data_IF_960714806382
#
_entry.id   IF_960714806382
#
_cell.length_a   1.000
_cell.length_b   1.000
_cell.length_c   1.000
_cell.angle_alpha   90.00
_cell.angle_beta   90.00
_cell.angle_gamma   90.00
#
_symmetry.space_group_name_H-M   'P 1'
#
loop_
_entity.id
_entity.type
_entity.pdbx_description
1 polymer ?
#
# COMPACT_ATOMS: atom_id res chain seq x y z
N UNK A 1 -38.39 4.92 -9.00
CA UNK A 1 -37.30 5.02 -8.02
C UNK A 1 -36.24 5.59 -9.20
N UNK A 2 -35.63 6.86 -8.57
CA UNK A 2 -34.45 7.38 -9.55
C UNK A 2 -33.34 6.99 -9.41
N UNK A 3 -32.46 6.74 -10.31
CA UNK A 3 -31.29 6.35 -10.17
C UNK A 3 -30.61 7.44 -10.03
N UNK A 4 -29.62 6.89 -8.72
CA UNK A 4 -28.71 7.93 -8.44
C UNK A 4 -27.00 7.22 -9.18
N UNK A 5 -27.00 8.08 -10.51
CA UNK A 5 -25.83 8.37 -11.19
C UNK A 5 -24.67 8.62 -10.75
N UNK A 6 -23.69 7.71 -9.91
CA UNK A 6 -22.32 8.04 -9.53
C UNK A 6 -21.53 8.49 -10.80
N UNK A 7 -20.90 10.04 -10.62
CA UNK A 7 -19.92 10.18 -11.96
C UNK A 7 -18.93 9.49 -11.51
N UNK A 8 -18.46 9.05 -13.12
CA UNK A 8 -17.14 8.60 -13.54
C UNK A 8 -15.92 8.98 -12.70
N UNK A 9 -15.41 7.56 -12.01
CA UNK A 9 -14.14 7.82 -11.31
C UNK A 9 -13.34 8.11 -12.86
N UNK A 10 -12.75 9.35 -12.67
CA UNK A 10 -11.81 9.71 -13.83
C UNK A 10 -10.50 9.97 -12.93
N UNK A 11 -9.42 8.43 -13.50
CA UNK A 11 -8.13 8.84 -13.28
C UNK A 11 -7.45 10.10 -13.37
N UNK A 12 -6.62 10.67 -12.52
CA UNK A 12 -6.03 11.38 -13.21
C UNK A 12 -5.11 11.24 -14.23
N UNK A 13 -5.32 11.72 -15.41
CA UNK A 13 -4.80 11.57 -16.43
C UNK A 13 -3.17 12.50 -16.61
N UNK A 14 -2.36 11.51 -16.12
CA UNK A 14 -0.75 11.14 -16.20
C UNK A 14 -0.65 10.60 -17.23
N UNK A 15 0.14 11.00 -18.32
CA UNK A 15 0.54 10.13 -19.78
C UNK A 15 1.92 9.45 -18.88
N UNK A 16 2.23 8.56 -19.08
CA UNK A 16 2.83 7.97 -18.93
C UNK A 16 3.83 7.52 -20.35
N UNK A 17 5.11 8.21 -20.65
CA UNK A 17 6.07 7.85 -21.98
C UNK A 17 6.32 6.51 -21.62
N UNK A 18 6.83 5.89 -22.57
CA UNK A 18 7.61 4.35 -22.17
C UNK A 18 8.86 4.76 -22.53
N UNK A 19 9.66 4.41 -21.88
CA UNK A 19 11.58 4.41 -22.26
C UNK A 19 11.80 3.25 -22.08
N UNK A 20 12.31 2.77 -23.02
CA UNK A 20 13.59 1.22 -22.98
C UNK A 20 14.61 1.59 -22.75
N UNK A 21 14.91 0.99 -21.38
CA UNK A 21 16.67 1.24 -20.85
C UNK A 21 17.14 -0.25 -21.48
N UNK A 22 18.46 0.64 -21.94
CA UNK A 22 19.71 -0.64 -22.15
C UNK A 22 20.25 0.08 -21.36
N UNK A 23 21.39 -0.74 -20.27
CA UNK A 23 22.23 -0.70 -19.21
C UNK A 23 23.16 -1.53 -18.95
N UNK A 24 24.31 -1.74 -19.55
CA UNK A 24 25.39 -2.89 -19.31
C UNK A 24 25.79 -3.39 -17.50
N UNK A 25 26.22 -4.48 -17.41
CA UNK A 25 25.92 -4.98 -16.25
C UNK A 25 27.89 -4.76 -15.76
N UNK A 26 28.26 -4.71 -14.96
CA UNK A 26 29.50 -4.68 -14.31
C UNK A 26 29.27 -5.62 -13.04
N UNK A 27 29.85 -6.80 -12.79
CA UNK A 27 29.63 -7.81 -11.51
C UNK A 27 30.72 -7.33 -10.72
N UNK A 28 30.51 -7.55 -9.19
CA UNK A 28 31.23 -7.62 -8.45
C UNK A 28 30.44 -7.88 -7.48
N UNK A 29 30.65 -9.51 -7.00
CA UNK A 29 30.14 -10.43 -6.22
C UNK A 29 30.84 -9.96 -4.45
N UNK A 30 30.65 -10.28 -3.31
CA UNK A 30 31.10 -11.28 -2.38
C UNK A 30 30.17 -10.86 -1.46
N UNK A 31 30.38 -11.94 0.01
CA UNK A 31 29.34 -12.66 0.43
C UNK A 31 29.18 -11.63 1.64
N UNK A 32 27.67 -12.50 2.08
CA UNK A 32 27.50 -11.75 3.53
C UNK A 32 26.23 -12.92 4.36
N UNK A 33 26.87 -13.79 5.40
CA UNK A 33 26.20 -14.63 6.17
C UNK A 33 24.66 -14.33 6.74
N UNK A 34 23.91 -15.19 6.63
CA UNK A 34 22.70 -15.28 7.32
C UNK A 34 22.72 -15.56 9.26
N UNK A 35 22.12 -14.38 9.46
CA UNK A 35 21.80 -14.36 10.97
C UNK A 35 20.20 -13.80 10.77
N UNK A 36 19.44 -15.04 11.23
CA UNK A 36 17.74 -15.00 11.61
C UNK A 36 17.74 -13.86 13.07
N UNK A 37 17.10 -13.09 12.60
CA UNK A 37 16.77 -12.29 14.12
C UNK A 37 15.56 -12.07 13.97
N UNK A 38 14.59 -12.61 14.80
CA UNK A 38 13.15 -13.13 14.95
C UNK A 38 13.14 -11.96 15.98
N UNK A 39 11.73 -10.76 15.45
CA UNK A 39 11.17 -9.66 16.46
C UNK A 39 11.42 -10.30 17.70
N UNK A 40 11.55 -9.60 18.73
CA UNK A 40 11.22 -9.23 19.96
C UNK A 40 10.87 -7.40 20.44
N UNK A 41 9.82 -7.51 20.71
CA UNK A 41 9.74 -6.26 21.09
C UNK A 41 10.33 -5.51 22.61
N UNK A 42 10.97 -4.29 22.59
CA UNK A 42 11.63 -3.77 23.91
C UNK A 42 10.19 -3.76 24.99
N UNK A 43 10.44 -3.84 26.01
CA UNK A 43 9.39 -3.81 27.17
C UNK A 43 9.30 -2.62 27.83
N UNK A 44 7.87 -1.65 28.31
CA UNK A 44 8.53 -0.73 28.73
C UNK A 44 8.48 -0.47 30.18
N UNK A 45 9.35 0.13 30.75
CA UNK A 45 9.86 0.42 31.74
C UNK A 45 8.75 1.05 32.85
N UNK A 46 7.92 1.21 33.71
CA UNK A 46 7.32 1.80 34.11
C UNK A 46 7.89 1.76 35.23
N UNK A 47 7.72 3.16 36.02
CA UNK A 47 7.35 3.23 37.63
C UNK A 47 7.04 5.11 38.09
N UNK A 48 5.70 5.28 38.92
CA UNK A 48 5.37 5.25 40.31
C UNK A 48 3.82 5.72 40.01
N UNK A 49 3.16 5.50 41.13
CA UNK A 49 3.20 4.78 42.30
C UNK A 49 1.99 5.29 42.99
N UNK A 50 0.81 3.94 43.71
CA UNK A 50 -0.24 4.31 44.55
C UNK A 50 -1.80 3.34 44.73
N UNK A 51 -1.55 2.62 45.63
CA UNK A 51 -2.58 2.22 45.83
C UNK A 51 -2.92 1.91 47.37
N UNK A 52 -3.68 1.64 48.28
CA UNK A 52 -4.72 0.11 48.15
C UNK A 52 -6.01 0.20 48.40
N UNK A 53 -6.92 -0.20 48.41
CA UNK A 53 -7.62 -1.49 48.57
C UNK A 53 -8.57 -1.86 48.25
N UNK A 54 -9.43 -3.28 48.34
CA UNK A 54 -10.11 -3.59 47.49
C UNK A 54 -11.84 -3.96 47.96
N UNK A 55 -12.12 -4.43 46.44
CA UNK A 55 -13.63 -5.03 47.12
C UNK A 55 -14.66 -5.13 45.83
N UNK A 56 -14.92 -6.32 44.83
CA UNK A 56 -16.42 -6.21 44.26
C UNK A 56 -16.35 -6.97 42.48
N UNK A 57 -16.34 -8.47 43.08
CA UNK A 57 -16.85 -9.29 41.55
C UNK A 57 -17.59 -8.64 41.04
N UNK A 58 -17.03 -8.64 39.69
CA UNK A 58 -18.29 -8.46 38.60
C UNK A 58 -16.97 -8.98 37.35
N UNK A 59 -17.42 -10.34 36.94
CA UNK A 59 -17.23 -10.91 36.00
C UNK A 59 -16.99 -9.91 34.33
N UNK A 60 -16.20 -9.35 33.73
CA UNK A 60 -16.20 -9.15 32.67
C UNK A 60 -14.43 -8.35 32.28
N UNK A 61 -13.76 -9.17 32.27
CA UNK A 61 -12.20 -8.95 31.30
C UNK A 61 -11.76 -9.77 30.29
N UNK A 62 -11.07 -9.97 29.02
CA UNK A 62 -10.52 -8.59 28.91
C UNK A 62 -10.86 -8.29 27.24
N UNK A 63 -11.78 -7.45 27.05
CA UNK A 63 -11.11 -6.66 25.91
C UNK A 63 -10.00 -6.46 25.36
N UNK A 64 -9.36 -7.04 24.82
CA UNK A 64 -7.58 -6.88 24.10
C UNK A 64 -7.61 -5.39 23.94
N UNK A 65 -7.33 -4.87 24.34
CA UNK A 65 -6.76 -3.16 23.78
C UNK A 65 -6.10 -3.26 22.87
N UNK A 66 -6.80 -3.72 21.99
CA UNK A 66 -6.12 -4.00 20.50
C UNK A 66 -5.68 -2.53 19.69
N UNK A 67 -4.69 -2.83 18.73
CA UNK A 67 -4.33 -1.46 17.97
C UNK A 67 -5.79 -0.77 17.18
N UNK A 68 -5.73 0.29 16.96
CA UNK A 68 -7.17 0.23 16.19
C UNK A 68 -6.84 0.42 15.15
N UNK A 69 -5.26 0.81 14.52
CA UNK A 69 -4.57 0.52 13.17
C UNK A 69 -4.75 -1.19 12.92
N UNK A 70 -4.65 -1.29 11.38
CA UNK A 70 -4.03 -2.90 10.91
C UNK A 70 -2.61 -3.07 10.98
N UNK A 71 -2.92 -4.09 11.74
CA UNK A 71 -1.14 -5.08 12.10
C UNK A 71 -0.57 -5.30 11.11
N UNK A 72 0.40 -5.94 11.05
CA UNK A 72 1.01 -7.38 10.43
C UNK A 72 1.04 -8.40 11.28
N UNK A 73 0.41 -9.70 10.80
CA UNK A 73 -0.08 -11.01 11.11
C UNK A 73 1.50 -11.39 11.45
N UNK A 74 2.38 -11.77 12.28
CA UNK A 74 3.76 -12.45 12.10
C UNK A 74 4.00 -13.04 10.96
N UNK A 75 4.36 -13.71 10.41
CA UNK A 75 4.51 -14.97 9.03
C UNK A 75 3.46 -15.05 8.43
N UNK A 76 2.68 -14.14 8.13
CA UNK A 76 0.95 -14.03 7.44
C UNK A 76 1.21 -12.45 6.13
N UNK A 77 0.37 -12.99 5.54
CA UNK A 77 0.32 -11.87 4.15
C UNK A 77 -1.16 -11.62 4.17
N UNK A 78 -1.12 -10.16 3.83
CA UNK A 78 -2.62 -9.73 4.02
C UNK A 78 -2.72 -9.34 2.56
N UNK A 79 -3.91 -10.30 1.63
CA UNK A 79 -4.02 -10.33 0.12
C UNK A 79 -4.64 -9.30 -0.02
N UNK A 80 -4.97 -8.65 -0.94
CA UNK A 80 -5.35 -7.02 -1.05
C UNK A 80 -5.71 -7.16 -2.87
N UNK A 81 -6.36 -6.43 -3.44
CA UNK A 81 -6.26 -5.78 -4.76
C UNK A 81 -6.88 -4.33 -4.89
N UNK A 82 -6.36 -3.69 -5.70
CA UNK A 82 -7.26 -2.77 -6.46
C UNK A 82 -7.75 -3.23 -8.03
N UNK A 83 -9.36 -3.07 -7.89
CA UNK A 83 -10.25 -3.74 -8.76
C UNK A 83 -10.78 -2.69 -9.79
N UNK A 84 -10.73 -3.03 -11.34
CA UNK A 84 -11.08 -2.22 -12.08
C UNK A 84 -11.03 -2.95 -13.56
N UNK A 85 -12.40 -4.27 -14.10
CA UNK A 85 -12.47 -4.97 -14.90
C UNK A 85 -13.49 -4.53 -15.96
N UNK A 86 -12.65 -4.66 -17.20
CA UNK A 86 -13.94 -4.15 -18.47
C UNK A 86 -14.96 -5.63 -18.62
N UNK A 87 -15.74 -5.15 -18.80
CA UNK A 87 -16.66 -5.76 -19.18
C UNK A 87 -18.22 -6.34 -17.58
N UNK A 88 -17.30 -6.10 -16.67
CA UNK A 88 -18.03 -5.79 -15.23
C UNK A 88 -18.79 -4.75 -15.08
N UNK A 89 -20.05 -4.61 -14.43
CA UNK A 89 -21.62 -3.32 -14.46
C UNK A 89 -20.71 -2.66 -13.38
N UNK A 90 -20.23 -3.14 -11.97
CA UNK A 90 -19.79 -2.17 -11.41
C UNK A 90 -18.58 -2.94 -10.28
N UNK A 91 -17.62 -2.29 -9.17
CA UNK A 91 -16.96 -2.81 -8.57
C UNK A 91 -17.55 -3.73 -7.50
N UNK A 92 -18.88 -3.62 -7.20
CA UNK A 92 -18.92 -5.06 -6.51
C UNK A 92 -19.35 -6.73 -7.55
N UNK A 93 -19.77 -5.97 -8.60
CA UNK A 93 -19.56 -7.48 -9.66
C UNK A 93 -17.82 -7.85 -9.75
N UNK A 94 -17.08 -6.89 -10.27
CA UNK A 94 -15.59 -7.43 -10.34
C UNK A 94 -15.00 -8.46 -8.61
N UNK A 95 -15.32 -7.74 -7.53
CA UNK A 95 -14.97 -8.59 -6.15
C UNK A 95 -15.90 -9.95 -6.32
N UNK A 96 -17.38 -10.04 -6.56
CA UNK A 96 -18.00 -11.14 -6.94
C UNK A 96 -17.37 -12.23 -7.34
N UNK A 97 -16.81 -12.02 -8.85
CA UNK A 97 -16.26 -13.01 -9.93
C UNK A 97 -15.00 -13.12 -9.44
N UNK A 98 -14.35 -12.18 -8.57
CA UNK A 98 -12.68 -12.53 -7.71
C UNK A 98 -13.19 -13.65 -7.16
N UNK A 99 -14.21 -13.27 -6.04
CA UNK A 99 -14.57 -14.08 -4.69
C UNK A 99 -14.58 -15.87 -5.46
N UNK A 100 -15.46 -16.03 -6.90
CA UNK A 100 -16.17 -16.63 -7.45
C UNK A 100 -15.13 -17.64 -7.99
N UNK A 101 -13.90 -16.98 -8.23
CA UNK A 101 -12.29 -17.48 -9.04
C UNK A 101 -11.69 -17.90 -7.99
N UNK A 102 -11.23 -17.50 -6.93
CA UNK A 102 -10.13 -17.76 -5.92
C UNK A 102 -10.97 -18.69 -4.33
N UNK A 103 -12.33 -18.53 -4.29
CA UNK A 103 -12.72 -18.99 -3.27
C UNK A 103 -12.76 -18.21 -1.85
N UNK A 104 -12.41 -17.09 -2.32
CA UNK A 104 -11.72 -16.22 -1.07
C UNK A 104 -12.33 -14.43 -0.78
N UNK A 105 -12.21 -14.33 -0.46
CA UNK A 105 -12.66 -12.51 -0.07
C UNK A 105 -11.20 -11.96 -0.03
N UNK A 106 -10.96 -11.14 -0.39
CA UNK A 106 -9.36 -9.98 0.04
C UNK A 106 -9.20 -9.15 1.14
N UNK A 107 -8.38 -9.05 1.50
CA UNK A 107 -8.37 -8.54 3.17
C UNK A 107 -8.50 -7.23 3.07
N UNK A 108 -7.83 -6.86 1.81
CA UNK A 108 -7.11 -5.47 1.76
C UNK A 108 -7.85 -4.79 -0.01
N UNK A 109 -9.07 -4.07 0.03
CA UNK A 109 -9.72 -3.00 -0.94
C UNK A 109 -8.35 -1.36 -1.19
N UNK A 110 -8.33 -1.84 -2.03
CA UNK A 110 -7.34 -1.00 -2.74
C UNK A 110 -8.41 0.35 -3.37
N UNK A 111 -8.38 2.03 -2.81
CA UNK A 111 -9.36 2.70 -3.55
C UNK A 111 -8.16 3.70 -3.77
N UNK A 112 -8.85 4.63 -4.99
CA UNK A 112 -7.69 6.52 -5.18
C UNK A 112 -8.63 7.06 -4.74
N UNK A 113 -8.30 7.93 -4.31
CA UNK A 113 -8.97 9.11 -3.67
C UNK A 113 -8.12 10.61 -4.50
N UNK A 114 -8.75 11.60 -5.17
CA UNK A 114 -7.99 12.41 -5.88
C UNK A 114 -7.90 13.53 -4.40
N UNK A 115 -7.12 14.44 -4.77
CA UNK A 115 -6.48 15.26 -3.65
C UNK A 115 -7.49 16.56 -3.00
N UNK A 116 -8.69 16.69 -4.02
CA UNK A 116 -9.98 17.36 -3.09
C UNK A 116 -11.08 16.71 -2.94
N UNK A 117 -11.33 15.46 -3.58
CA UNK A 117 -11.99 14.73 -3.29
C UNK A 117 -12.69 14.15 -2.03
N UNK A 118 -13.57 14.42 -1.46
CA UNK A 118 -14.48 13.57 0.19
C UNK A 118 -14.06 12.38 0.49
N UNK A 119 -13.30 12.24 1.32
CA UNK A 119 -12.78 11.20 2.04
C UNK A 119 -14.16 10.12 2.73
N UNK A 120 -14.11 8.78 2.50
CA UNK A 120 -15.43 8.18 2.90
C UNK A 120 -15.55 8.16 4.01
N UNK A 121 -16.83 8.14 4.38
CA UNK A 121 -17.39 8.08 5.83
C UNK A 121 -18.03 7.02 6.26
N UNK A 122 -18.21 6.13 5.23
CA UNK A 122 -19.04 4.39 5.29
C UNK A 122 -17.74 3.69 4.19
N UNK A 123 -17.86 2.11 5.40
CA UNK A 123 -17.32 0.99 4.75
C UNK A 123 -18.49 0.24 4.02
N UNK A 124 -19.45 1.46 3.37
CA UNK A 124 -20.58 0.23 3.27
C UNK A 124 -20.45 0.03 1.44
N UNK A 125 -20.64 -1.36 1.29
CA UNK A 125 -20.44 -1.77 -0.19
C UNK A 125 -19.02 -2.67 -0.39
N UNK A 126 -18.12 -2.31 0.66
CA UNK A 126 -16.76 -3.32 0.45
C UNK A 126 -16.89 -4.90 1.39
N UNK A 127 -16.31 -5.75 1.05
CA UNK A 127 -16.29 -6.80 1.47
C UNK A 127 -16.95 -7.17 3.11
N UNK A 128 -17.15 -7.54 3.81
CA UNK A 128 -16.97 -7.68 5.31
C UNK A 128 -15.66 -8.30 5.92
N UNK A 129 -15.16 -7.42 6.77
CA UNK A 129 -14.07 -7.88 7.92
C UNK A 129 -12.54 -7.32 6.65
N UNK A 130 -12.80 -6.88 5.20
CA UNK A 130 -11.95 -6.26 4.07
C UNK A 130 -11.34 -4.74 4.92
N UNK A 131 -10.26 -4.19 4.77
CA UNK A 131 -9.64 -3.49 5.05
C UNK A 131 -9.30 -2.60 4.64
N UNK A 132 -10.14 -0.82 4.05
CA UNK A 132 -9.55 -0.06 2.88
C UNK A 132 -8.10 0.22 2.63
N UNK A 133 -7.55 0.01 1.79
CA UNK A 133 -6.20 1.31 1.39
C UNK A 133 -7.03 1.98 0.39
N UNK A 134 -6.50 3.46 1.42
CA UNK A 134 -6.92 4.29 0.35
C UNK A 134 -5.27 5.25 -0.04
N UNK A 135 -5.11 5.10 -1.57
CA UNK A 135 -4.17 6.23 -2.22
C UNK A 135 -4.82 7.62 -2.42
N UNK A 136 -4.14 8.42 -1.63
CA UNK A 136 -5.11 9.88 -1.87
C UNK A 136 -4.20 10.79 -2.42
N UNK A 137 -4.31 11.30 -3.81
CA UNK A 137 -3.04 11.65 -4.22
C UNK A 137 -2.87 12.84 -3.73
N UNK A 138 -1.58 13.10 -3.96
CA UNK A 138 -0.97 14.65 -3.68
C UNK A 138 -1.68 15.50 -4.29
N UNK A 139 -0.83 16.85 -3.62
CA UNK A 139 -0.37 18.47 -4.68
C UNK A 139 1.13 18.83 -4.22
N UNK A 140 0.90 19.90 -4.81
CA UNK A 140 2.28 20.59 -4.45
C UNK A 140 3.09 20.72 -3.25
N UNK A 141 3.82 20.58 -3.04
CA UNK A 141 4.49 20.76 -1.65
C UNK A 141 3.81 22.41 -0.69
N UNK A 142 3.66 23.17 -1.32
CA UNK A 142 3.94 24.59 -0.97
C UNK A 142 2.21 24.94 -0.07
N UNK A 143 1.22 24.26 -0.60
CA UNK A 143 -0.15 24.71 -0.45
C UNK A 143 0.11 23.61 1.06
N UNK A 144 0.85 22.61 1.29
CA UNK A 144 0.65 21.59 2.21
C UNK A 144 1.25 22.77 3.28
N UNK A 145 2.72 22.55 2.98
CA UNK A 145 3.67 23.27 4.29
C UNK A 145 3.30 24.55 4.29
N UNK A 146 2.56 25.45 4.01
CA UNK A 146 2.29 26.67 3.97
C UNK A 146 0.91 27.04 4.73
N UNK A 147 0.57 25.63 5.42
CA UNK A 147 -1.30 25.27 5.69
C UNK A 147 -2.55 26.11 5.46
N UNK A 148 -2.36 26.57 4.05
CA UNK A 148 -3.32 27.31 3.25
C UNK A 148 -4.42 25.52 2.79
N UNK A 149 -4.14 24.60 2.73
CA UNK A 149 -4.75 23.45 3.17
C UNK A 149 -5.03 22.45 4.10
N UNK A 150 -4.91 22.99 5.28
CA UNK A 150 -5.25 22.36 6.54
C UNK A 150 -6.23 22.30 6.67
N UNK A 151 -7.79 23.29 6.12
CA UNK A 151 -8.67 22.55 6.61
C UNK A 151 -9.57 21.75 5.12
N UNK A 152 -8.46 21.18 4.28
CA UNK A 152 -9.44 20.17 3.73
C UNK A 152 -8.46 18.88 3.95
N UNK A 153 -7.43 19.24 4.92
CA UNK A 153 -7.03 18.01 5.14
C UNK A 153 -7.54 17.56 6.51
N UNK A 154 -7.63 18.35 7.73
CA UNK A 154 -8.67 18.01 8.77
C UNK A 154 -9.94 17.43 8.71
N UNK A 155 -10.90 18.00 7.70
CA UNK A 155 -11.77 17.35 6.64
C UNK A 155 -11.71 16.02 6.62
N UNK A 156 -10.08 15.78 6.09
CA UNK A 156 -10.25 14.36 5.74
C UNK A 156 -9.68 13.31 6.79
N UNK A 157 -9.33 14.04 7.64
CA UNK A 157 -9.07 13.07 9.14
C UNK A 157 -10.26 13.24 10.21
N UNK A 158 -11.14 13.95 10.23
CA UNK A 158 -12.07 13.96 10.47
C UNK A 158 -13.11 12.66 9.92
N UNK A 159 -13.12 12.78 8.08
CA UNK A 159 -13.72 11.89 8.14
C UNK A 159 -13.10 9.93 8.18
N UNK A 160 -12.34 9.96 8.07
CA UNK A 160 -11.29 8.89 8.03
C UNK A 160 -11.52 8.54 9.67
N UNK A 161 -11.49 9.40 10.82
CA UNK A 161 -11.88 8.78 11.95
C UNK A 161 -13.05 8.59 12.45
N UNK A 162 -14.31 8.85 11.75
CA UNK A 162 -15.42 8.86 11.56
C UNK A 162 -15.94 7.09 11.42
N UNK A 163 -15.21 6.55 10.35
CA UNK A 163 -14.92 5.53 10.36
C UNK A 163 -14.97 4.26 11.40
N UNK A 164 -14.43 5.05 12.57
CA UNK A 164 -14.07 3.72 13.16
C UNK A 164 -13.39 2.17 13.11
N UNK A 165 -12.67 2.07 11.75
CA UNK A 165 -12.53 0.80 11.69
C UNK A 165 -10.80 0.84 10.66
N UNK A 166 -10.30 0.03 11.09
CA UNK A 166 -8.73 0.47 10.34
C UNK A 166 -8.92 0.31 9.22
N UNK A 167 -8.37 1.69 8.92
CA UNK A 167 -7.52 1.64 7.51
C UNK A 167 -6.56 2.09 6.72
N UNK A 168 -5.69 1.61 5.90
CA UNK A 168 -4.71 2.10 5.73
C UNK A 168 -4.55 3.73 4.53
N UNK A 169 -3.55 4.57 4.96
CA UNK A 169 -3.27 5.90 4.02
C UNK A 169 -2.22 5.93 3.50
N UNK A 170 -2.60 5.70 2.18
CA UNK A 170 -1.10 5.89 1.42
C UNK A 170 -1.24 7.76 0.67
N UNK A 171 -0.61 8.47 1.05
CA UNK A 171 -0.78 10.12 0.47
C UNK A 171 0.20 9.85 -0.32
N UNK A 172 0.39 10.58 -1.65
CA UNK A 172 1.49 10.67 -2.53
C UNK A 172 2.44 9.63 -2.53
N UNK A 173 1.77 8.50 -3.41
CA UNK A 173 2.62 7.40 -3.19
C UNK A 173 3.47 7.38 -4.59
N UNK A 174 4.22 6.61 -4.56
CA UNK A 174 5.31 6.95 -6.02
C UNK A 174 6.07 8.37 -6.08
N UNK A 175 6.16 9.28 -5.12
CA UNK A 175 6.83 10.12 -5.32
C UNK A 175 8.43 10.66 -5.74
N UNK A 176 8.88 9.56 -5.97
CA UNK A 176 10.57 9.33 -5.91
C UNK A 176 10.02 9.17 -7.94
N UNK A 177 8.90 8.96 -8.50
CA UNK A 177 8.79 9.51 -10.19
C UNK A 177 8.55 10.29 -10.35
N UNK A 178 8.11 10.99 -11.73
CA UNK A 178 7.78 12.19 -12.31
C UNK A 178 7.00 12.72 -13.45
N UNK A 179 5.46 11.66 -12.91
CA UNK A 179 4.21 11.29 -13.61
C UNK A 179 3.66 11.62 -12.64
N UNK A 180 3.70 12.59 -11.56
CA UNK A 180 3.01 13.02 -10.26
C UNK A 180 3.28 14.36 -10.00
N UNK A 181 2.42 15.71 -9.80
CA UNK A 181 2.13 16.98 -8.86
C UNK A 181 2.85 16.96 -7.97
N UNK A 182 2.94 16.11 -6.82
CA UNK A 182 3.81 15.45 -5.83
C UNK A 182 4.78 15.15 -5.70
N UNK A 183 4.97 14.30 -7.04
CA UNK A 183 6.88 13.88 -7.40
C UNK A 183 8.00 15.39 -6.93
N UNK A 184 8.53 14.46 -6.30
CA UNK A 184 10.04 15.50 -6.00
C UNK A 184 10.17 16.15 -7.39
N UNK A 185 10.26 15.55 -8.69
CA UNK A 185 10.47 16.15 -9.60
C UNK A 185 9.87 17.44 -10.20
N UNK A 186 8.83 17.46 -10.11
CA UNK A 186 7.76 18.83 -10.30
C UNK A 186 7.93 19.85 -8.91
N UNK A 187 8.25 18.95 -7.64
CA UNK A 187 8.76 19.95 -6.24
C UNK A 187 10.10 20.35 -6.68
N UNK A 188 10.82 20.84 -7.32
CA UNK A 188 12.02 21.95 -7.35
C UNK A 188 13.11 20.31 -7.17
N UNK A 189 12.60 19.68 -7.27
CA UNK A 189 14.26 18.28 -6.32
C UNK A 189 13.83 18.61 -5.00
N UNK A 190 12.81 18.83 -4.19
CA UNK A 190 12.89 18.98 -3.00
C UNK A 190 12.59 17.77 -1.95
N UNK A 191 13.10 16.70 -1.75
CA UNK A 191 12.71 15.39 -0.59
C UNK A 191 12.53 16.37 0.39
N UNK A 192 13.02 17.36 0.68
CA UNK A 192 12.18 17.47 2.29
C UNK A 192 11.91 18.41 2.26
N UNK A 193 11.19 18.89 1.15
CA UNK A 193 9.62 19.26 1.47
C UNK A 193 8.43 18.56 0.85
N UNK A 194 8.47 17.24 0.44
CA UNK A 194 8.07 16.11 0.91
C UNK A 194 8.08 15.81 2.19
N UNK A 195 8.86 15.52 2.87
CA UNK A 195 9.24 14.99 4.35
C UNK A 195 8.35 16.43 5.13
N UNK A 196 8.15 17.31 4.79
CA UNK A 196 7.58 18.63 5.51
C UNK A 196 6.10 18.58 5.67
N UNK A 197 5.44 18.24 4.10
CA UNK A 197 4.27 17.84 3.77
C UNK A 197 3.96 17.21 4.07
N UNK A 198 4.44 15.31 4.47
CA UNK A 198 3.79 14.04 5.25
C UNK A 198 3.68 14.89 6.39
N UNK A 199 4.48 15.45 7.19
CA UNK A 199 4.68 15.54 8.78
C UNK A 199 3.42 16.18 9.20
N UNK A 200 3.19 17.23 8.17
CA UNK A 200 2.32 18.31 8.67
C UNK A 200 0.92 17.97 8.29
N UNK A 201 0.71 17.01 7.37
CA UNK A 201 -0.16 16.16 7.14
C UNK A 201 -0.59 15.19 8.10
N UNK A 202 0.52 14.59 8.57
CA UNK A 202 0.35 13.52 9.32
C UNK A 202 -0.29 14.42 11.04
N UNK A 203 0.16 14.98 11.17
CA UNK A 203 0.36 15.84 13.09
C UNK A 203 -1.40 16.66 12.82
N UNK A 204 -1.96 16.74 11.43
CA UNK A 204 -3.13 16.88 11.50
C UNK A 204 -3.88 16.20 11.90
N UNK A 205 -4.05 14.86 11.19
CA UNK A 205 -4.76 13.38 11.61
C UNK A 205 -4.47 13.46 13.33
N UNK A 206 -3.10 13.24 13.59
CA UNK A 206 -3.17 13.19 14.93
C UNK A 206 -4.23 14.17 15.73
N UNK A 207 -3.91 15.55 15.30
CA UNK A 207 -5.08 16.26 16.26
C UNK A 207 -6.32 16.14 16.31
N UNK A 208 -7.20 15.49 15.20
CA UNK A 208 -7.89 14.86 15.11
C UNK A 208 -8.26 13.82 15.31
N UNK A 209 -7.36 13.19 15.93
CA UNK A 209 -7.85 11.59 17.02
C UNK A 209 -8.05 10.82 15.62
N UNK A 210 -7.72 10.82 14.26
CA UNK A 210 -7.65 9.62 13.32
C UNK A 210 -7.09 8.51 13.97
N UNK A 211 -7.31 8.29 15.19
CA UNK A 211 -6.04 7.11 15.37
C UNK A 211 -6.27 5.76 14.54
N UNK A 212 -7.25 5.21 14.51
CA UNK A 212 -7.81 4.23 13.44
C UNK A 212 -6.88 4.32 11.79
N UNK A 213 -6.38 4.97 11.76
CA UNK A 213 -5.45 5.30 10.30
C UNK A 213 -4.17 4.52 10.33
N UNK A 214 -3.48 4.30 9.61
CA UNK A 214 -2.19 3.47 10.00
C UNK A 214 -1.30 4.52 8.36
N UNK A 215 -1.08 4.88 8.73
CA UNK A 215 0.02 5.60 7.31
C UNK A 215 0.98 4.66 6.80
N UNK A 216 0.67 4.72 5.66
CA UNK A 216 1.29 3.72 4.56
C UNK A 216 2.40 4.68 3.24
N UNK A 217 3.65 4.84 3.66
CA UNK A 217 4.95 5.60 2.64
C UNK A 217 4.88 4.33 2.29
N UNK A 218 5.00 4.82 -0.08
CA UNK A 218 5.06 3.90 -0.74
C UNK A 218 5.83 4.27 -1.83
N UNK A 219 7.40 4.52 -2.09
CA UNK A 219 8.18 4.92 -3.30
C UNK A 219 7.62 3.91 -4.43
N UNK A 220 7.88 4.11 -5.61
CA UNK A 220 8.41 3.23 -6.79
C UNK A 220 9.33 2.47 -6.38
N UNK A 221 9.26 1.25 -6.76
CA UNK A 221 10.76 0.67 -7.02
C UNK A 221 11.67 1.36 -7.65
N UNK A 222 11.90 2.01 -8.48
CA UNK A 222 12.73 2.76 -9.35
C UNK A 222 12.49 3.91 -9.29
N UNK A 223 13.63 4.65 -8.79
CA UNK A 223 13.65 6.57 -9.11
C UNK A 223 13.36 7.02 -10.55
N UNK A 224 12.32 7.93 -11.04
CA UNK A 224 12.21 8.26 -12.45
C UNK A 224 12.22 9.86 -12.24
N UNK A 225 13.11 10.88 -11.94
CA UNK A 225 14.74 10.62 -13.03
C UNK A 225 15.59 9.44 -11.82
N UNK A 226 16.27 9.00 -12.56
CA UNK A 226 17.65 8.13 -11.66
C UNK A 226 18.47 9.30 -11.78
N UNK A 227 18.26 10.00 -10.19
CA UNK A 227 19.39 10.69 -9.97
C UNK A 227 19.63 10.82 -8.21
N UNK A 228 20.88 11.13 -7.63
CA UNK A 228 20.55 11.14 -6.44
C UNK A 228 20.20 11.99 -5.56
N UNK A 229 19.47 12.60 -5.38
CA UNK A 229 18.47 13.53 -4.91
C UNK A 229 17.23 12.68 -5.08
N UNK A 230 16.78 11.94 -6.12
CA UNK A 230 15.76 11.16 -5.99
C UNK A 230 15.26 9.94 -5.12
N UNK A 231 16.79 9.62 -4.87
CA UNK A 231 16.41 8.56 -3.60
C UNK A 231 15.36 8.34 -2.76
N UNK A 232 14.64 7.10 -3.35
CA UNK A 232 13.10 6.71 -2.19
C UNK A 232 13.83 6.80 -0.37
N UNK A 233 14.86 7.33 -0.03
CA UNK A 233 15.29 7.28 1.21
C UNK A 233 15.72 8.43 1.23
N UNK A 234 15.66 9.50 0.57
CA UNK A 234 15.38 11.22 0.83
C UNK A 234 13.88 11.62 1.20
N UNK A 235 13.05 10.59 0.70
CA UNK A 235 11.72 11.17 1.20
C UNK A 235 11.23 10.17 2.32
N UNK A 236 12.03 9.91 2.87
CA UNK A 236 11.56 8.64 4.28
C UNK A 236 10.77 10.04 5.50
N UNK A 237 9.78 10.45 5.78
CA UNK A 237 9.24 10.89 6.93
C UNK A 237 10.02 10.62 8.10
N UNK A 238 10.59 9.55 8.15
CA UNK A 238 10.98 9.28 9.80
C UNK A 238 10.09 8.07 10.66
N UNK A 239 10.52 6.77 11.27
CA UNK A 239 9.71 5.89 11.73
C UNK A 239 8.44 6.66 12.79
N UNK A 240 8.25 7.36 13.20
CA UNK A 240 7.29 8.35 13.97
C UNK A 240 6.00 8.53 13.08
N UNK A 241 6.29 8.42 11.89
CA UNK A 241 5.28 9.23 10.78
C UNK A 241 4.71 7.75 9.79
N UNK A 242 5.26 7.44 9.87
CA UNK A 242 5.53 5.74 9.26
C UNK A 242 4.92 4.15 10.27
N UNK A 243 3.50 3.88 10.13
CA UNK A 243 3.08 2.43 10.63
C UNK A 243 3.97 1.58 9.28
N UNK A 244 3.82 1.77 8.10
CA UNK A 244 4.30 0.87 7.23
C UNK A 244 4.89 1.27 6.12
N UNK A 245 6.18 0.49 5.28
CA UNK A 245 6.76 1.38 3.73
C UNK A 245 5.97 0.08 2.84
N UNK A 246 6.05 0.42 1.79
CA UNK A 246 5.36 0.35 0.85
C UNK A 246 6.45 0.56 -0.21
N UNK A 247 5.87 -0.07 -1.45
CA UNK A 247 6.52 -0.02 -2.56
C UNK A 247 5.58 -0.76 -4.01
N UNK A 248 5.31 0.03 -5.13
CA UNK A 248 4.93 0.06 -6.15
C UNK A 248 5.61 -0.41 -7.16
N UNK A 249 5.54 -1.84 -7.61
CA UNK A 249 6.62 -2.00 -8.46
C UNK A 249 5.82 -3.02 -9.71
N UNK A 250 5.90 -3.19 -10.92
CA UNK A 250 4.78 -3.92 -11.73
C UNK A 250 5.91 -5.20 -12.94
N UNK A 251 6.19 -6.19 -12.96
CA UNK A 251 6.44 -6.98 -14.15
C UNK A 251 5.71 -6.71 -15.73
N UNK A 252 6.74 -6.10 -16.20
CA UNK A 252 6.82 -5.54 -17.68
C UNK A 252 7.48 -6.29 -18.68
N UNK A 253 8.34 -7.39 -18.29
CA UNK A 253 9.15 -8.07 -19.05
C UNK A 253 10.72 -8.70 -18.92
N UNK A 254 10.71 -8.20 -17.66
CA UNK A 254 12.13 -8.55 -17.50
C UNK A 254 12.83 -8.33 -15.92
N UNK A 255 11.80 -7.74 -15.17
CA UNK A 255 11.92 -7.52 -13.58
C UNK A 255 11.58 -8.62 -12.91
N UNK A 256 12.07 -9.19 -11.86
CA UNK A 256 11.96 -9.99 -11.07
C UNK A 256 11.55 -9.47 -9.52
N UNK A 257 10.70 -10.04 -8.61
CA UNK A 257 10.51 -9.46 -7.40
C UNK A 257 11.17 -9.23 -6.67
N UNK A 258 12.38 -9.83 -6.58
CA UNK A 258 13.85 -9.62 -6.25
C UNK A 258 14.42 -7.99 -6.14
N UNK A 259 14.76 -8.12 -7.80
CA UNK A 259 14.44 -6.77 -8.29
C UNK A 259 14.07 -5.48 -8.39
N UNK A 260 12.23 -5.49 -8.12
CA UNK A 260 11.35 -4.43 -7.63
C UNK A 260 11.33 -3.85 -6.28
N UNK A 261 11.32 -5.47 -5.17
CA UNK A 261 11.01 -5.18 -4.18
C UNK A 261 12.29 -5.41 -3.09
N UNK A 262 13.25 -5.99 -2.95
CA UNK A 262 14.45 -6.15 -2.04
C UNK A 262 14.70 -4.73 -1.56
N UNK A 263 15.05 -3.49 -2.56
CA UNK A 263 15.26 -2.24 -1.87
C UNK A 263 14.49 -2.00 -0.58
N UNK A 264 13.37 -2.24 -1.11
CA UNK A 264 12.78 -1.37 0.57
C UNK A 264 12.74 -2.49 1.92
N UNK A 265 12.64 -3.86 1.33
CA UNK A 265 12.81 -5.09 2.07
C UNK A 265 13.75 -5.08 3.23
N UNK A 266 15.10 -5.03 2.22
CA UNK A 266 16.72 -4.67 2.61
C UNK A 266 16.62 -3.31 3.98
N UNK A 267 15.98 -2.37 3.27
CA UNK A 267 16.20 -0.90 4.35
C UNK A 267 15.32 -0.52 5.16
N UNK A 268 13.87 -1.39 5.29
CA UNK A 268 13.33 -1.34 6.25
C UNK A 268 12.34 -1.93 6.95
N UNK A 269 12.83 -3.08 6.19
CA UNK A 269 12.09 -4.58 6.49
C UNK A 269 11.98 -4.88 8.23
N UNK A 270 13.39 -4.59 8.44
CA UNK A 270 14.29 -5.20 9.76
C UNK A 270 13.08 -3.70 10.97
N UNK A 271 12.56 -3.08 10.76
CA UNK A 271 11.94 -2.31 11.75
C UNK A 271 10.83 -1.83 11.34
N UNK A 272 10.22 -1.81 9.91
CA UNK A 272 8.58 -1.55 9.53
C UNK A 272 8.22 -3.44 8.57
N UNK A 273 6.77 -3.31 9.00
CA UNK A 273 6.31 -4.36 7.79
C UNK A 273 6.13 -3.38 6.80
N UNK A 274 6.15 -4.47 5.73
CA UNK A 274 6.10 -3.94 3.99
C UNK A 274 5.17 -4.44 3.86
N UNK A 275 4.54 -3.36 2.58
CA UNK A 275 3.41 -3.78 2.25
C UNK A 275 3.88 -3.46 0.57
N UNK A 276 3.63 -4.96 -0.23
CA UNK A 276 3.55 -4.52 -2.15
C UNK A 276 2.08 -3.46 -2.20
N UNK A 277 2.42 -2.54 -2.47
CA UNK A 277 1.21 -2.02 -2.32
C UNK A 277 0.41 -1.65 -3.50
N UNK A 278 1.32 -1.93 -4.47
CA UNK A 278 0.86 -2.01 -5.90
C UNK A 278 2.07 -3.19 -6.96
N UNK A 279 1.31 -4.01 -7.36
CA UNK A 279 2.09 -4.72 -8.27
C UNK A 279 1.25 -6.10 -8.96
N UNK A 280 1.73 -5.85 -10.50
CA UNK A 280 0.97 -6.77 -11.80
C UNK A 280 2.04 -7.00 -12.62
N UNK A 281 1.82 -8.35 -13.36
CA UNK A 281 2.43 -8.77 -14.23
C UNK A 281 2.12 -8.82 -15.69
N UNK A 282 2.86 -8.59 -16.51
CA UNK A 282 1.98 -8.15 -18.04
C UNK A 282 1.83 -10.07 -18.50
N UNK A 283 1.02 -10.30 -19.33
CA UNK A 283 1.99 -11.26 -20.41
C UNK A 283 3.18 -11.27 -21.42
N UNK A 284 3.49 -12.14 -21.52
CA UNK A 284 4.80 -12.15 -22.19
C UNK A 284 4.64 -13.13 -23.17
N UNK A 285 3.72 -14.13 -23.39
CA UNK A 285 3.70 -15.31 -23.81
C UNK A 285 3.77 -16.33 -23.23
N UNK A 286 3.50 -17.35 -23.75
CA UNK A 286 3.59 -19.13 -22.80
C UNK A 286 3.45 -19.03 -21.78
N UNK A 287 3.98 -19.44 -20.40
CA UNK A 287 3.67 -19.50 -18.90
C UNK A 287 4.13 -18.27 -18.23
N UNK A 288 4.87 -17.12 -18.46
CA UNK A 288 5.93 -15.83 -18.62
C UNK A 288 5.19 -15.62 -17.15
N UNK A 289 3.88 -14.70 -17.25
CA UNK A 289 3.13 -14.31 -16.13
C UNK A 289 3.03 -15.03 -14.67
N UNK A 290 2.37 -16.70 -15.36
CA UNK A 290 2.34 -17.29 -14.54
C UNK A 290 3.55 -17.85 -13.59
N UNK A 291 4.49 -18.14 -14.43
CA UNK A 291 5.85 -18.45 -13.61
C UNK A 291 6.38 -17.40 -12.53
N UNK A 292 6.26 -15.71 -13.37
CA UNK A 292 6.30 -14.93 -12.42
C UNK A 292 5.56 -14.88 -11.16
N UNK A 293 4.45 -15.21 -11.26
CA UNK A 293 3.58 -14.90 -10.06
C UNK A 293 3.91 -15.84 -8.81
N UNK A 294 4.23 -17.20 -9.49
CA UNK A 294 4.83 -18.38 -8.40
C UNK A 294 6.51 -17.47 -7.98
N UNK A 295 7.22 -17.06 -8.71
CA UNK A 295 8.37 -16.48 -8.18
C UNK A 295 8.25 -15.30 -7.09
N UNK A 296 7.25 -14.88 -7.36
CA UNK A 296 6.66 -13.36 -6.28
C UNK A 296 6.13 -14.30 -5.12
N UNK A 297 5.00 -15.09 -5.56
CA UNK A 297 4.93 -16.36 -3.84
C UNK A 297 6.09 -16.45 -2.90
N UNK A 298 7.33 -17.37 -4.09
CA UNK A 298 7.86 -17.98 -3.32
C UNK A 298 9.31 -16.68 -2.92
N UNK A 299 9.47 -15.64 -3.16
CA UNK A 299 10.20 -14.21 -3.35
C UNK A 299 9.74 -13.93 -1.41
N UNK A 300 8.44 -13.98 -1.66
CA UNK A 300 7.55 -13.28 -0.31
C UNK A 300 7.33 -14.31 0.79
N UNK A 301 7.10 -15.61 0.70
CA UNK A 301 7.52 -16.38 1.93
C UNK A 301 9.23 -16.46 2.46
N UNK A 302 9.75 -16.01 1.50
CA UNK A 302 11.48 -15.87 2.28
C UNK A 302 11.71 -14.27 2.56
N UNK A 303 10.61 -13.75 2.53
CA UNK A 303 10.94 -12.33 3.08
C UNK A 303 9.58 -11.78 4.17
N UNK A 304 10.24 -12.58 5.18
CA UNK A 304 9.19 -12.62 6.44
C UNK A 304 8.84 -10.94 6.82
N UNK A 305 8.85 -9.90 6.75
CA UNK A 305 8.69 -8.58 6.85
C UNK A 305 8.01 -7.89 5.92
N UNK A 306 7.45 -8.60 4.80
CA UNK A 306 6.42 -8.52 4.11
C UNK A 306 5.02 -8.93 4.81
N UNK A 307 4.20 -8.08 5.11
CA UNK A 307 3.06 -8.43 5.71
C UNK A 307 1.89 -7.80 4.71
N UNK A 308 1.85 -7.66 3.78
CA UNK A 308 0.82 -7.46 2.56
C UNK A 308 1.18 -7.35 0.91
N UNK A 309 0.35 -8.09 0.72
CA UNK A 309 0.46 -7.88 -0.79
C UNK A 309 -0.86 -7.00 -1.83
N UNK A 310 -0.66 -6.51 -2.16
CA UNK A 310 -1.81 -5.58 -3.51
C UNK A 310 -1.66 -6.06 -4.62
N UNK A 311 -2.35 -6.47 -5.36
CA UNK A 311 -2.65 -6.96 -6.95
C UNK A 311 -3.28 -5.71 -7.61
N UNK A 312 -2.53 -5.15 -8.35
CA UNK A 312 -3.35 -3.68 -9.49
C UNK A 312 -4.35 -4.94 -10.52
N UNK A 313 -5.56 -5.06 -10.17
CA UNK A 313 -6.42 -6.11 -10.85
C UNK A 313 -6.81 -5.28 -12.20
N UNK A 314 -6.71 -5.20 -13.14
CA UNK A 314 -7.12 -4.24 -13.82
C UNK A 314 -6.96 -4.51 -15.17
N UNK A 315 -7.62 -4.31 -16.58
CA UNK A 315 -7.36 -3.89 -18.29
C UNK A 315 -7.52 -2.75 -18.17
N UNK A 316 -8.06 -1.45 -17.54
CA UNK A 316 -8.27 -0.33 -17.60
C UNK A 316 -6.98 0.43 -17.37
N UNK A 317 -5.91 0.18 -17.04
CA UNK A 317 -4.73 1.00 -16.82
C UNK A 317 -4.76 2.52 -17.61
N UNK A 318 -4.87 3.26 -17.53
CA UNK A 318 -5.42 4.60 -17.79
C UNK A 318 -5.45 4.90 -19.68
N UNK A 319 -6.47 4.10 -19.44
CA UNK A 319 -6.35 3.34 -21.46
C UNK A 319 -5.05 3.14 -22.36
N UNK A 320 -4.15 2.43 -21.40
CA UNK A 320 -3.22 2.44 -22.50
C UNK A 320 -2.63 0.62 -22.81
N UNK A 321 -4.13 0.20 -22.85
CA UNK A 321 -3.60 -1.24 -23.05
C UNK A 321 -3.30 -2.07 -22.66
N UNK A 322 -2.22 -1.85 -21.24
CA UNK A 322 -2.15 -3.22 -20.48
C UNK A 322 -3.45 -4.03 -19.69
N UNK A 323 -3.07 -4.90 -20.02
CA UNK A 323 -4.14 -5.94 -18.98
C UNK A 323 -3.06 -6.71 -17.71
N UNK A 324 -3.50 -6.56 -16.53
CA UNK A 324 -2.56 -6.45 -14.96
C UNK A 324 -3.77 -7.97 -14.91
N UNK A 325 -4.62 -7.75 -15.11
CA UNK A 325 -6.12 -8.78 -14.83
C UNK A 325 -5.41 -10.37 -14.23
N UNK A 326 -5.56 -10.78 -13.03
CA UNK A 326 -5.15 -11.95 -12.65
C UNK A 326 -6.00 -13.08 -13.98
N UNK A 327 -6.76 -13.00 -14.25
CA UNK A 327 -7.28 -14.03 -15.59
C UNK A 327 -7.08 -13.27 -16.62
N UNK A 328 -6.07 -13.32 -16.85
CA UNK A 328 -5.81 -12.64 -18.30
C UNK A 328 -5.49 -13.82 -19.13
N UNK A 329 -4.85 -14.93 -18.44
CA UNK A 329 -5.21 -16.42 -19.17
C UNK A 329 -5.23 -17.25 -18.08
N UNK A 330 -5.76 -18.43 -18.60
CA UNK A 330 -6.02 -19.72 -17.78
C UNK A 330 -4.74 -20.06 -17.06
N UNK A 331 -3.25 -20.00 -17.44
CA UNK A 331 -1.88 -19.84 -16.58
C UNK A 331 -2.00 -18.91 -15.43
N UNK A 332 -2.30 -17.88 -15.71
CA UNK A 332 -2.01 -16.81 -14.88
C UNK A 332 -3.03 -16.70 -13.49
N UNK A 333 -4.33 -17.53 -14.21
CA UNK A 333 -5.15 -17.70 -13.07
C UNK A 333 -4.90 -19.00 -12.53
N UNK A 334 -4.50 -19.53 -12.28
CA UNK A 334 -4.35 -20.91 -11.37
C UNK A 334 -3.05 -20.71 -11.14
N UNK A 335 -2.10 -20.05 -11.06
CA UNK A 335 -0.74 -19.43 -10.16
C UNK A 335 -1.28 -18.80 -9.14
N UNK A 336 -2.18 -17.49 -9.67
CA UNK A 336 -2.48 -16.70 -9.00
C UNK A 336 -3.72 -17.24 -7.81
N UNK A 337 -4.79 -17.81 -8.22
CA UNK A 337 -5.50 -18.94 -7.45
C UNK A 337 -4.89 -19.98 -6.20
N UNK A 338 -3.07 -20.31 -6.60
CA UNK A 338 -2.76 -21.13 -5.48
C UNK A 338 -1.78 -20.22 -4.59
N UNK A 339 -1.23 -18.86 -5.24
CA UNK A 339 -0.57 -18.37 -4.05
C UNK A 339 -1.65 -17.43 -2.70
N UNK A 340 -3.00 -17.37 -3.84
CA UNK A 340 -4.44 -16.45 -3.00
C UNK A 340 -4.83 -17.74 -2.07
N UNK A 341 -4.57 -19.10 -2.13
CA UNK A 341 -5.06 -19.88 -1.53
C UNK A 341 -3.96 -20.52 -0.26
N UNK A 342 -2.72 -20.37 -0.82
CA UNK A 342 -1.76 -20.64 0.66
C UNK A 342 -1.91 -20.04 1.45
N UNK A 343 -1.69 -20.97 3.07
CA UNK A 343 -2.11 -20.27 4.28
C UNK A 343 -0.92 -19.20 4.66
N UNK A 344 0.15 -18.84 3.85
CA UNK A 344 0.77 -17.49 3.94
C UNK A 344 0.23 -16.73 3.83
N UNK A 345 -1.00 -16.65 3.15
CA UNK A 345 -1.78 -15.44 2.21
C UNK A 345 -3.03 -15.22 3.15
N UNK A 346 -2.94 -15.73 4.37
CA UNK A 346 -4.59 -15.99 5.35
C UNK A 346 -4.33 -14.28 6.10
N UNK A 347 -3.45 -13.83 6.44
CA UNK A 347 -3.21 -12.32 6.80
C UNK A 347 -4.25 -11.64 7.08
#
# INVERSE_FOLDING_TARGET
>A
MKRLDRPLRRLATGAVLAVTIASLVACAQEPATTTSAAWVRPGASAAASGAPAPAGSGDTSGAKTGSTKPEPTPGKVMLGEYIDLKGQKSEQDSLALRRQQLGRQQRIIHEYYDWYQPMPTSLAGLPAGSILLISWSGTFYAPITNGSQDQLIAKAADALASLKAPVFLRWAWEMNGNWYDWGGAENGKNPGGFIAAWRHIHDIFVAHKADNVSWVWGPNAGSVPQSSWNNMANYYPGDNYVDWVAVSGYFTGRETPASLFSGITSKYGAHKPVMIAETGALERGGTVKADWIRALQSWIEDHPAVGALVWFDTDNDHNNGKNWRIDSSQSALSAYRALATDPHFSG
#
